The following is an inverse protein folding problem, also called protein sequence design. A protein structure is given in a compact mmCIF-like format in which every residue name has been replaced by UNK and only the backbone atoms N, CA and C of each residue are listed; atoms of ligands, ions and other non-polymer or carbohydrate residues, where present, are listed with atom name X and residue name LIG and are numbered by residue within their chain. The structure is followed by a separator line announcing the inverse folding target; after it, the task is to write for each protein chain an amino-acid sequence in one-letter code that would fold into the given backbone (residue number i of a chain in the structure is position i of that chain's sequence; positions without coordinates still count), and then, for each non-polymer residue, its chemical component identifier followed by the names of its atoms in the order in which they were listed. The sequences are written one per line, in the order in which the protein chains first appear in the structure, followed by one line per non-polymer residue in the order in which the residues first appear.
data_IF_297886305082
#
_entry.id   IF_297886305082
#
_cell.length_a   1.000
_cell.length_b   1.000
_cell.length_c   1.000
_cell.angle_alpha   90.00
_cell.angle_beta   90.00
_cell.angle_gamma   90.00
#
_symmetry.space_group_name_H-M   'P 1'
#
loop_
_entity.id
_entity.type
_entity.pdbx_description
1 polymer ?
#
# COMPACT_ATOMS: atom_id res chain seq x y z
N UNK A 1 -12.55 9.73 4.81
CA UNK A 1 -12.79 8.00 4.21
C UNK A 1 -14.35 8.21 3.78
N UNK A 2 -14.73 7.99 2.62
CA UNK A 2 -16.70 8.29 2.46
C UNK A 2 -17.06 7.14 1.37
N UNK A 3 -16.25 6.01 1.48
CA UNK A 3 -17.10 4.70 1.27
C UNK A 3 -16.81 4.39 -0.15
N UNK A 4 -16.71 5.09 -1.15
CA UNK A 4 -16.38 4.63 -2.51
C UNK A 4 -15.63 3.90 -3.47
N UNK A 5 -15.99 3.30 -4.85
CA UNK A 5 -15.65 2.00 -5.12
C UNK A 5 -13.56 2.21 -5.00
N UNK A 6 -13.52 4.05 -5.06
CA UNK A 6 -11.69 3.93 -4.80
C UNK A 6 -11.12 3.78 -3.67
N UNK A 7 -12.21 3.52 -2.87
CA UNK A 7 -11.50 3.58 -1.36
C UNK A 7 -12.33 1.92 -0.65
N UNK A 8 -12.58 1.31 -1.67
CA UNK A 8 -12.86 -0.45 -1.21
C UNK A 8 -11.66 -1.13 -1.55
N UNK A 9 -10.52 -1.98 -1.11
CA UNK A 9 -9.66 -2.50 -1.04
C UNK A 9 -10.28 -3.91 -0.51
N UNK A 10 -9.71 -5.42 -2.05
CA UNK A 10 -10.14 -6.45 -1.42
C UNK A 10 -8.51 -7.30 -1.19
N UNK A 11 -8.14 -7.37 -0.05
CA UNK A 11 -6.90 -8.13 0.43
C UNK A 11 -7.49 -9.65 -0.46
N UNK A 12 -6.48 -10.45 -1.47
CA UNK A 12 -6.87 -11.76 -2.01
C UNK A 12 -5.39 -12.52 -1.19
N UNK A 13 -5.90 -13.96 -1.59
CA UNK A 13 -4.68 -15.21 -1.15
C UNK A 13 -3.61 -14.97 -1.41
N UNK A 14 -3.40 -14.36 -2.81
CA UNK A 14 -1.96 -14.09 -3.47
C UNK A 14 -1.94 -12.90 -3.22
N UNK A 15 -1.68 -12.45 -1.62
CA UNK A 15 -1.34 -11.16 -1.32
C UNK A 15 -1.81 -9.87 -1.70
N UNK A 16 -2.30 -9.64 -2.77
CA UNK A 16 -2.96 -8.25 -3.62
C UNK A 16 -3.37 -7.27 -2.65
N UNK A 17 -3.84 -6.41 -2.62
CA UNK A 17 -4.71 -5.41 -2.46
C UNK A 17 -5.31 -4.94 -3.66
N UNK A 18 -6.45 -5.39 -4.25
CA UNK A 18 -7.19 -4.99 -5.54
C UNK A 18 -8.14 -3.62 -5.41
N UNK A 19 -8.18 -3.17 -6.25
CA UNK A 19 -9.20 -2.22 -6.59
C UNK A 19 -9.80 -2.23 -7.57
N UNK A 20 -11.65 -1.79 -7.27
CA UNK A 20 -12.27 -1.82 -9.18
C UNK A 20 -12.30 -3.20 -9.85
N UNK A 21 -12.09 -4.18 -9.00
CA UNK A 21 -12.07 -5.71 -9.14
C UNK A 21 -10.89 -6.48 -10.33
N UNK A 22 -10.18 -5.30 -10.98
CA UNK A 22 -9.13 -5.49 -11.82
C UNK A 22 -7.28 -4.36 -11.68
N UNK A 23 -7.64 -3.46 -10.72
CA UNK A 23 -6.13 -3.07 -10.95
C UNK A 23 -6.00 -3.25 -8.90
N UNK A 24 -4.23 -3.30 -9.12
CA UNK A 24 -3.55 -3.94 -7.88
C UNK A 24 -3.35 -2.24 -7.25
N UNK A 25 -2.58 -2.40 -5.99
CA UNK A 25 -1.64 -1.61 -5.10
C UNK A 25 -0.17 -1.87 -5.59
N UNK A 26 0.55 -1.30 -5.82
CA UNK A 26 1.77 -1.56 -6.70
C UNK A 26 2.67 -0.33 -6.17
N UNK A 27 3.84 -1.18 -5.73
CA UNK A 27 5.29 0.11 -6.17
C UNK A 27 5.48 0.04 -7.38
N UNK A 28 5.53 1.06 -7.61
CA UNK A 28 6.08 1.76 -8.76
C UNK A 28 7.33 1.49 -9.81
N UNK A 29 7.36 0.89 -10.51
CA UNK A 29 8.45 -0.27 -11.48
C UNK A 29 9.57 -0.81 -10.36
N UNK A 30 8.93 -1.31 -9.67
CA UNK A 30 9.34 -2.39 -8.80
C UNK A 30 10.84 -1.89 -7.96
N UNK A 31 10.62 -0.35 -7.90
CA UNK A 31 11.01 0.27 -6.99
C UNK A 31 11.55 -0.51 -5.27
N UNK A 32 12.15 -0.46 -4.99
CA UNK A 32 12.68 -1.22 -3.37
C UNK A 32 13.36 -0.10 -2.61
N UNK A 33 13.29 1.48 -2.56
CA UNK A 33 13.76 2.23 -2.09
C UNK A 33 13.43 3.39 -1.39
N UNK A 34 13.13 3.98 -0.30
CA UNK A 34 12.34 4.96 -0.04
C UNK A 34 12.28 5.71 -0.66
N UNK A 35 10.67 6.57 -0.69
CA UNK A 35 10.26 7.58 -2.08
C UNK A 35 9.62 6.71 -3.51
N UNK A 36 9.98 5.50 -3.25
CA UNK A 36 9.09 4.66 -4.27
C UNK A 36 7.54 4.99 -4.40
N UNK A 37 6.84 5.85 -5.27
CA UNK A 37 5.60 5.68 -5.28
C UNK A 37 4.93 4.60 -5.13
N UNK A 38 3.85 4.98 -4.43
CA UNK A 38 2.87 3.66 -4.20
C UNK A 38 0.93 4.21 -5.34
N UNK A 39 1.50 3.12 -6.27
CA UNK A 39 0.12 3.80 -7.11
C UNK A 39 -0.55 2.56 -8.08
N UNK A 40 -1.59 2.79 -8.45
CA UNK A 40 -2.74 1.37 -8.57
C UNK A 40 -2.15 0.65 -10.32
N UNK A 41 -2.24 -0.14 -10.89
CA UNK A 41 -1.53 -1.27 -11.96
C UNK A 41 -2.35 -2.21 -12.08
N UNK A 42 -2.46 -2.49 -13.49
CA UNK A 42 -3.01 -3.76 -13.50
C UNK A 42 -2.36 -4.91 -13.15
N UNK A 43 -3.39 -5.85 -12.33
CA UNK A 43 -2.66 -6.39 -11.84
C UNK A 43 -1.85 -7.95 -12.70
N UNK A 44 -0.64 -7.45 -12.42
CA UNK A 44 -0.03 -8.79 -13.19
C UNK A 44 0.52 -9.95 -12.00
N UNK A 45 0.33 -10.05 -11.13
CA UNK A 45 0.76 -11.20 -10.14
C UNK A 45 2.33 -11.01 -9.68
N UNK A 46 3.37 -9.77 -9.91
CA UNK A 46 4.63 -9.61 -9.52
C UNK A 46 4.44 -9.03 -8.34
N UNK A 47 5.80 -9.49 -7.72
CA UNK A 47 5.78 -9.54 -5.88
C UNK A 47 5.65 -8.19 -5.51
N UNK A 48 6.11 -6.75 -6.49
CA UNK A 48 5.91 -5.33 -6.26
C UNK A 48 4.47 -4.95 -5.68
N UNK A 49 3.44 -6.00 -6.38
CA UNK A 49 1.65 -6.07 -6.29
C UNK A 49 1.35 -6.83 -4.80
N UNK A 50 2.58 -6.91 -4.22
CA UNK A 50 2.22 -8.42 -3.17
C UNK A 50 2.44 -7.59 -1.73
N UNK A 51 1.84 -7.52 -0.50
CA UNK A 51 1.67 -6.90 0.51
C UNK A 51 1.42 -7.65 1.59
N UNK A 52 2.26 -7.55 2.43
CA UNK A 52 1.77 -8.20 3.93
C UNK A 52 0.99 -7.50 5.15
N UNK A 53 -0.11 -7.52 5.28
CA UNK A 53 -0.85 -7.07 6.74
C UNK A 53 -0.07 -7.64 7.76
N UNK A 54 0.89 -6.89 8.18
CA UNK A 54 1.31 -7.35 9.67
C UNK A 54 0.33 -6.67 10.86
N UNK A 55 0.50 -7.94 11.77
CA UNK A 55 0.10 -8.14 13.05
C UNK A 55 0.62 -6.09 14.14
N UNK A 56 1.55 -5.50 13.63
CA UNK A 56 1.79 -4.60 13.94
C UNK A 56 0.89 -3.46 13.52
N UNK A 57 0.36 -3.66 12.56
CA UNK A 57 -0.51 -2.19 12.70
C UNK A 57 0.22 -2.03 10.64
N UNK A 58 1.15 -2.11 10.62
CA UNK A 58 1.80 -2.02 8.54
C UNK A 58 1.35 -2.79 7.93
N UNK A 59 1.72 -1.90 7.39
CA UNK A 59 1.48 -2.88 5.12
C UNK A 59 3.19 -2.81 4.75
N UNK A 60 3.76 -4.26 4.21
CA UNK A 60 4.66 -3.85 4.12
C UNK A 60 4.81 -4.96 2.32
N UNK A 61 5.67 -4.20 1.66
CA UNK A 61 6.10 -4.86 0.31
C UNK A 61 6.81 -5.82 0.41
N UNK A 62 6.23 -7.27 0.01
CA UNK A 62 6.81 -8.28 0.06
C UNK A 62 8.59 -8.29 -0.66
N UNK A 63 8.07 -7.62 -1.97
CA UNK A 63 9.28 -7.00 -2.90
C UNK A 63 10.36 -6.66 -2.03
N UNK A 64 10.23 -5.51 -1.64
CA UNK A 64 10.79 -4.23 -1.08
C UNK A 64 11.27 -4.51 0.69
N UNK A 65 10.38 -5.46 1.46
CA UNK A 65 10.48 -5.51 2.72
C UNK A 65 9.82 -3.73 3.36
N UNK A 66 9.71 -2.81 2.49
CA UNK A 66 9.20 -1.51 2.90
C UNK A 66 8.05 -1.08 3.46
N UNK A 67 7.20 -0.22 4.09
CA UNK A 67 6.44 0.21 4.44
C UNK A 67 5.33 1.11 4.25
N UNK A 68 4.21 0.95 3.55
CA UNK A 68 3.73 1.68 2.97
C UNK A 68 3.25 2.81 4.01
N UNK A 69 3.30 4.13 3.62
CA UNK A 69 3.73 4.88 4.24
C UNK A 69 3.26 6.32 3.63
N UNK A 70 2.40 7.50 4.41
CA UNK A 70 1.90 8.47 4.30
C UNK A 70 2.90 9.44 3.97
N UNK A 71 3.17 10.12 3.15
CA UNK A 71 4.91 10.77 2.70
C UNK A 71 4.25 12.18 3.74
N UNK A 72 5.96 12.08 4.67
CA UNK A 72 5.86 13.46 5.48
C UNK A 72 5.60 13.37 6.46
N UNK A 73 4.61 12.03 7.09
CA UNK A 73 3.32 12.09 8.13
C UNK A 73 2.58 13.02 7.66
N UNK A 74 2.07 13.82 6.29
CA UNK A 74 0.94 15.00 6.10
C UNK A 74 -0.48 13.66 6.48
N UNK A 75 -1.43 14.98 6.81
CA UNK A 75 -2.87 14.13 7.47
C UNK A 75 -3.96 15.19 6.28
N UNK A 76 -3.34 15.83 5.51
CA UNK A 76 -4.22 16.61 4.26
C UNK A 76 -4.69 15.97 3.17
N UNK A 77 -5.72 15.92 2.52
CA UNK A 77 -6.22 15.08 1.19
C UNK A 77 -5.10 15.30 0.06
N UNK A 78 -5.43 14.13 -0.63
CA UNK A 78 -4.13 14.58 -1.69
C UNK A 78 -2.67 13.99 -1.07
N UNK A 79 -2.52 13.60 -0.38
CA UNK A 79 -1.31 13.26 0.81
C UNK A 79 -0.72 11.89 0.10
N UNK A 80 0.64 12.07 -0.68
CA UNK A 80 0.87 10.74 -1.55
C UNK A 80 1.42 9.23 -0.65
N UNK A 81 1.25 8.21 -0.84
CA UNK A 81 1.30 6.67 -0.69
C UNK A 81 2.58 6.91 -1.04
N UNK A 82 3.77 6.03 -0.22
CA UNK A 82 5.06 5.71 -0.95
C UNK A 82 5.85 4.06 -0.36
N UNK A 83 6.64 4.17 -0.54
CA UNK A 83 7.13 3.30 0.23
C UNK A 83 8.69 3.97 1.14
N UNK A 84 8.61 3.58 2.24
CA UNK A 84 9.52 3.86 3.42
C UNK A 84 10.14 3.07 4.77
N UNK A 85 11.19 2.98 4.79
CA UNK A 85 11.83 1.99 5.97
C UNK A 85 10.90 2.24 6.87
N UNK A 86 10.34 0.77 6.96
CA UNK A 86 9.39 0.72 8.40
C UNK A 86 9.69 1.22 9.84
N UNK A 87 8.79 1.62 10.35
CA UNK A 87 9.18 2.67 11.70
C UNK A 87 8.00 2.35 12.72
N UNK A 88 8.31 3.14 13.85
CA UNK A 88 7.04 3.69 14.71
C UNK A 88 5.98 4.78 14.78
N UNK A 89 6.24 5.18 13.29
CA UNK A 89 5.25 6.32 12.82
C UNK A 89 3.97 6.00 12.56
N UNK A 90 3.01 6.82 13.49
CA UNK A 90 1.42 6.75 12.97
C UNK A 90 0.97 6.88 11.82
N UNK A 91 1.62 7.41 10.98
CA UNK A 91 1.66 7.47 8.94
C UNK A 91 2.21 6.42 8.50
N UNK A 92 2.43 5.07 9.08
CA UNK A 92 2.49 3.43 8.77
C UNK A 92 1.89 3.03 9.21
N UNK A 93 0.81 3.40 10.07
CA UNK A 93 -0.44 2.85 10.86
C UNK A 93 -1.74 2.46 9.42
N UNK A 94 -2.12 1.04 9.85
CA UNK A 94 -3.23 0.89 8.88
C UNK A 94 -4.31 0.12 9.50
N UNK A 95 -5.49 0.45 9.15
CA UNK A 95 -6.33 -0.37 9.41
C UNK A 95 -7.84 -0.99 8.06
N UNK A 96 -7.72 -2.16 7.94
CA UNK A 96 -9.04 -2.23 6.85
C UNK A 96 -10.17 -2.09 7.33
N UNK A 97 -11.51 -1.37 6.83
CA UNK A 97 -12.48 -1.25 7.37
C UNK A 97 -13.55 -1.31 6.45
N UNK A 98 -14.11 -2.78 7.10
CA UNK A 98 -15.60 -2.97 6.57
C UNK A 98 -16.71 -1.82 6.07
#
# INVERSE_FOLDING_TARGET
CHGGTNQRWTYTSSKQLTVYGNKCLDASGHGTTNGTAVIIWDCNGQTNQQWNLNTNGTISGVQSGLCLDASGAATANGTKLQLYACWSGANQQWSLRS
#
